data_IF_527599407139
#
_entry.id   IF_527599407139
#
_cell.length_a   1.000
_cell.length_b   1.000
_cell.length_c   1.000
_cell.angle_alpha   90.00
_cell.angle_beta   90.00
_cell.angle_gamma   90.00
#
_symmetry.space_group_name_H-M   'P 1'
#
loop_
_entity.id
_entity.type
_entity.pdbx_description
1 polymer ?
#
# COMPACT_ATOMS: atom_id res chain seq x y z
N UNK A 1 16.66 1.22 -3.72
CA UNK A 1 16.68 2.37 -2.65
C UNK A 1 15.06 2.34 -1.97
N UNK A 2 14.95 2.30 -0.60
CA UNK A 2 13.80 2.69 0.36
C UNK A 2 13.69 3.84 0.77
N UNK A 3 12.45 4.17 0.75
CA UNK A 3 12.34 5.68 1.51
C UNK A 3 12.12 5.26 2.85
N UNK A 4 12.01 6.04 4.15
CA UNK A 4 12.15 5.96 4.92
C UNK A 4 10.69 6.64 5.71
N UNK A 5 9.66 6.06 6.04
CA UNK A 5 8.77 6.96 6.26
C UNK A 5 8.32 7.30 7.74
N UNK A 6 8.05 8.63 7.88
CA UNK A 6 8.05 9.32 9.27
C UNK A 6 6.66 9.49 9.50
N UNK A 7 6.23 9.53 10.67
CA UNK A 7 4.85 9.71 11.12
C UNK A 7 5.05 11.36 11.51
N UNK A 8 3.56 11.82 11.67
CA UNK A 8 3.91 13.42 12.30
C UNK A 8 4.30 13.39 13.97
N UNK A 9 3.89 12.57 14.30
CA UNK A 9 4.30 12.39 15.95
C UNK A 9 5.85 12.33 15.91
N UNK A 10 6.72 11.66 14.74
CA UNK A 10 8.53 11.52 14.92
C UNK A 10 8.91 13.24 14.84
N UNK A 11 8.31 14.16 14.75
CA UNK A 11 8.83 15.31 14.37
C UNK A 11 8.87 15.92 16.13
N UNK A 12 10.17 16.42 16.60
CA UNK A 12 10.08 16.67 17.24
C UNK A 12 10.56 18.73 17.32
N UNK A 13 9.89 18.83 15.75
CA UNK A 13 9.93 20.32 15.76
C UNK A 13 11.61 21.26 14.77
N UNK A 14 11.37 22.12 14.27
CA UNK A 14 12.38 22.56 13.13
C UNK A 14 13.48 21.83 12.72
N UNK A 15 12.49 21.19 11.49
CA UNK A 15 12.54 20.27 10.55
C UNK A 15 13.94 18.98 11.35
N UNK A 16 13.15 18.60 12.57
CA UNK A 16 13.89 17.40 13.22
C UNK A 16 12.97 16.41 13.74
N UNK A 17 13.48 14.90 13.00
CA UNK A 17 12.64 13.82 13.17
C UNK A 17 13.36 12.80 14.52
N UNK A 18 12.45 12.07 15.09
CA UNK A 18 13.15 11.27 16.10
C UNK A 18 12.76 10.22 15.61
N UNK A 19 13.10 9.15 14.91
CA UNK A 19 12.24 7.85 15.32
C UNK A 19 12.48 6.51 16.89
N UNK A 20 12.28 5.87 17.18
CA UNK A 20 12.65 5.34 18.17
C UNK A 20 12.08 3.77 18.18
N UNK A 21 12.75 2.77 18.75
CA UNK A 21 12.25 1.51 18.62
C UNK A 21 12.88 0.38 17.15
N UNK A 22 11.48 -0.57 17.37
CA UNK A 22 11.08 -1.36 16.02
C UNK A 22 11.68 -0.64 14.33
N UNK A 23 11.25 0.55 14.82
CA UNK A 23 11.64 1.21 13.30
C UNK A 23 12.96 2.09 13.34
N UNK A 24 13.49 2.36 14.25
CA UNK A 24 14.99 3.45 14.34
C UNK A 24 15.71 1.72 13.86
N UNK A 25 15.50 0.84 15.11
CA UNK A 25 16.31 -0.76 14.77
C UNK A 25 16.09 -1.01 12.86
N UNK A 26 15.48 -1.18 12.65
CA UNK A 26 15.06 -1.53 11.08
C UNK A 26 15.65 -0.32 9.97
N UNK A 27 15.68 1.07 10.33
CA UNK A 27 16.28 2.23 9.65
C UNK A 27 17.80 1.71 9.50
N UNK A 28 18.59 1.63 10.71
CA UNK A 28 19.77 1.22 10.83
C UNK A 28 20.28 0.11 10.81
N UNK A 29 19.53 -0.99 10.44
CA UNK A 29 19.79 -2.18 9.94
C UNK A 29 19.60 -2.59 8.18
N UNK A 30 18.81 -2.46 7.73
CA UNK A 30 18.20 -2.23 6.30
C UNK A 30 18.43 -0.88 6.10
N UNK A 31 18.32 -0.04 6.06
CA UNK A 31 19.10 1.52 5.24
C UNK A 31 20.67 1.46 5.78
N UNK A 32 21.34 0.97 6.58
CA UNK A 32 22.94 1.08 7.26
C UNK A 32 23.25 2.20 7.51
N UNK A 33 21.67 2.83 8.22
CA UNK A 33 21.99 4.18 8.87
C UNK A 33 22.84 4.23 9.89
N UNK A 34 23.96 5.58 9.56
CA UNK A 34 24.82 6.08 10.07
C UNK A 34 24.71 7.93 10.47
N UNK A 35 25.96 8.46 11.05
CA UNK A 35 25.65 9.85 11.71
C UNK A 35 26.09 10.64 10.21
N UNK A 36 25.45 11.54 9.89
CA UNK A 36 26.14 12.45 8.16
C UNK A 36 25.41 11.69 7.64
N UNK A 37 24.67 10.50 6.88
CA UNK A 37 24.31 9.93 6.21
C UNK A 37 23.24 10.39 5.82
N UNK A 38 22.61 10.55 4.29
CA UNK A 38 21.36 11.45 3.86
C UNK A 38 20.41 10.28 3.52
N UNK A 39 19.54 9.70 4.27
CA UNK A 39 18.42 9.13 3.51
C UNK A 39 17.52 9.55 2.64
N UNK A 40 16.81 9.01 1.92
CA UNK A 40 15.38 9.34 1.59
C UNK A 40 14.24 8.89 2.81
N UNK A 41 13.63 10.09 3.09
CA UNK A 41 12.47 10.41 3.89
C UNK A 41 11.13 10.82 3.47
N UNK A 42 10.18 10.38 3.84
CA UNK A 42 8.59 10.90 3.67
C UNK A 42 7.82 11.55 4.57
N UNK A 43 7.08 11.78 5.06
CA UNK A 43 5.79 12.02 5.79
C UNK A 43 4.56 11.69 5.47
N UNK A 44 4.09 10.08 5.83
CA UNK A 44 2.91 9.44 5.71
C UNK A 44 2.06 10.49 5.03
N UNK A 45 1.16 10.58 4.24
CA UNK A 45 0.48 11.26 3.64
C UNK A 45 0.98 12.71 3.39
N UNK A 46 1.95 12.75 2.86
CA UNK A 46 2.74 14.54 2.97
C UNK A 46 3.77 13.92 1.68
N UNK A 47 4.86 15.38 1.71
CA UNK A 47 5.61 15.20 1.18
C UNK A 47 6.97 14.59 1.54
N UNK A 48 8.09 14.34 0.43
CA UNK A 48 9.00 13.60 0.37
C UNK A 48 10.17 14.55 0.62
N UNK A 49 11.62 14.10 1.03
CA UNK A 49 12.52 14.42 0.48
C UNK A 49 13.58 13.94 1.20
N UNK A 50 14.53 14.56 1.76
CA UNK A 50 15.85 13.96 2.37
C UNK A 50 15.65 14.35 4.14
N UNK A 51 16.66 13.42 4.61
CA UNK A 51 16.79 13.34 6.20
C UNK A 51 18.59 12.68 6.32
N UNK A 52 19.11 14.07 6.94
CA UNK A 52 20.61 13.72 7.40
C UNK A 52 20.45 12.94 9.04
N UNK A 53 21.16 12.15 9.05
CA UNK A 53 21.25 11.55 10.45
C UNK A 53 22.58 12.51 11.16
N UNK A 54 21.43 12.88 12.42
CA UNK A 54 22.35 13.65 13.29
C UNK A 54 22.62 13.25 14.63
N UNK A 55 22.28 12.08 14.41
CA UNK A 55 22.51 10.83 15.84
C UNK A 55 22.05 9.80 16.13
N UNK A 56 22.57 8.68 16.55
CA UNK A 56 22.16 7.38 16.25
C UNK A 56 22.47 7.22 18.17
N UNK A 57 21.81 6.46 18.57
CA UNK A 57 21.40 5.69 20.21
C UNK A 57 20.55 4.20 20.18
N UNK A 58 21.05 3.59 21.13
CA UNK A 58 20.45 2.62 21.26
C UNK A 58 19.27 1.80 20.80
N UNK A 59 18.30 2.63 20.98
CA UNK A 59 16.91 2.81 21.06
C UNK A 59 16.29 3.88 20.08
N UNK A 60 16.86 4.94 19.74
CA UNK A 60 16.56 6.00 18.52
C UNK A 60 17.12 6.54 17.67
N UNK A 61 16.90 7.25 16.72
CA UNK A 61 17.61 7.73 15.53
C UNK A 61 17.04 9.09 15.14
N UNK A 62 18.00 10.46 15.52
CA UNK A 62 17.66 11.82 15.25
C UNK A 62 18.01 11.64 14.17
N UNK A 63 17.31 12.87 12.87
CA UNK A 63 17.73 13.10 11.87
C UNK A 63 16.96 14.59 11.57
N UNK A 64 17.56 15.61 10.23
CA UNK A 64 17.42 16.91 10.02
C UNK A 64 16.63 16.56 8.40
N UNK A 65 15.67 16.75 8.80
CA UNK A 65 14.87 16.60 7.86
C UNK A 65 14.35 17.62 6.83
N UNK A 66 14.17 17.68 5.38
CA UNK A 66 14.07 18.73 4.54
C UNK A 66 12.98 17.81 3.11
N UNK A 67 11.80 18.29 3.65
CA UNK A 67 10.73 17.93 2.38
C UNK A 67 10.59 19.04 1.62
N UNK A 68 10.45 18.72 -0.29
CA UNK A 68 10.92 19.30 -1.27
C UNK A 68 9.84 19.11 -2.24
N UNK A 69 9.27 17.61 -2.31
CA UNK A 69 8.58 17.10 -3.40
C UNK A 69 7.63 16.66 -2.86
N UNK A 70 6.32 16.50 -3.76
CA UNK A 70 5.08 15.81 -3.25
C UNK A 70 5.15 14.33 -3.87
N UNK A 71 4.53 13.78 -2.88
CA UNK A 71 4.44 12.36 -3.13
C UNK A 71 3.95 12.01 -4.93
N UNK A 72 4.17 10.54 -5.79
CA UNK A 72 3.96 10.18 -6.34
C UNK A 72 2.63 10.06 -7.34
N UNK A 73 2.05 10.65 -8.63
CA UNK A 73 0.73 10.27 -9.02
C UNK A 73 0.01 9.00 -8.38
N UNK A 74 -1.21 8.97 -8.55
CA UNK A 74 -1.81 7.83 -8.03
C UNK A 74 -1.84 7.15 -9.40
N UNK A 75 -1.93 5.51 -9.18
CA UNK A 75 -2.00 4.74 -10.41
C UNK A 75 -3.58 5.19 -10.51
N UNK A 76 -4.18 5.29 -11.64
CA UNK A 76 -5.52 5.30 -11.95
C UNK A 76 -6.28 3.99 -11.97
N UNK A 77 -6.24 3.42 -10.87
CA UNK A 77 -6.89 1.88 -10.62
C UNK A 77 -7.30 1.79 -9.63
N UNK A 78 -8.63 1.37 -9.89
CA UNK A 78 -9.12 0.68 -8.36
C UNK A 78 -9.01 -0.38 -8.98
N UNK A 79 -8.61 -1.00 -7.95
CA UNK A 79 -8.08 -2.70 -7.83
C UNK A 79 -9.47 -3.40 -6.76
N UNK A 80 -10.39 -4.39 -7.33
CA UNK A 80 -11.18 -5.51 -6.73
C UNK A 80 -10.63 -6.51 -6.78
N UNK A 81 -10.64 -7.54 -5.73
CA UNK A 81 -10.37 -8.58 -6.11
C UNK A 81 -10.78 -9.69 -4.96
N UNK A 82 -11.01 -10.85 -5.17
CA UNK A 82 -11.52 -11.66 -4.15
C UNK A 82 -10.72 -12.17 -3.51
N UNK A 83 -11.32 -12.21 -1.96
CA UNK A 83 -9.76 -12.21 -0.93
C UNK A 83 -9.24 -13.90 -1.00
N UNK A 84 -7.83 -13.88 -1.56
CA UNK A 84 -6.69 -15.16 -1.76
C UNK A 84 -6.50 -15.68 -0.40
N UNK A 85 -5.92 -16.55 -0.45
CA UNK A 85 -4.90 -17.23 0.48
C UNK A 85 -4.29 -15.85 0.96
N UNK A 86 -4.57 -16.19 2.77
CA UNK A 86 -3.91 -15.09 3.32
C UNK A 86 -2.00 -15.14 2.98
N UNK A 87 -1.21 -15.75 2.66
CA UNK A 87 0.18 -15.39 2.24
C UNK A 87 0.04 -15.15 0.78
N UNK A 88 -1.00 -14.97 0.46
CA UNK A 88 -1.13 -14.70 -1.46
C UNK A 88 -1.49 -12.77 -1.20
N UNK A 89 -2.28 -12.91 -0.30
CA UNK A 89 -3.12 -11.62 -0.01
C UNK A 89 -2.00 -10.40 0.40
N UNK A 90 -1.27 -10.83 1.68
CA UNK A 90 -0.35 -9.73 2.16
C UNK A 90 0.60 -9.60 1.46
N UNK A 91 1.03 -10.26 -0.30
CA UNK A 91 1.80 -9.87 -1.14
C UNK A 91 0.73 -9.69 -2.20
N UNK A 92 -0.49 -9.75 -2.53
CA UNK A 92 -1.16 -8.26 -3.33
C UNK A 92 -1.10 -7.03 -2.90
N UNK A 93 -1.48 -6.77 -1.09
CA UNK A 93 -1.36 -5.67 -0.80
C UNK A 93 -0.13 -4.64 -0.77
N UNK A 94 0.93 -6.04 -0.64
CA UNK A 94 2.67 -5.18 -0.58
C UNK A 94 2.53 -4.44 -1.96
N UNK A 95 2.40 -5.32 -3.07
CA UNK A 95 2.48 -4.93 -4.48
C UNK A 95 1.70 -3.69 -5.06
N UNK A 96 0.27 -3.81 -4.50
CA UNK A 96 -0.66 -2.89 -4.93
C UNK A 96 -0.43 -1.21 -4.13
N UNK A 97 0.48 -1.95 -3.21
CA UNK A 97 0.75 -0.16 -2.37
C UNK A 97 2.46 0.34 -3.23
N UNK A 98 3.29 -0.57 -3.57
CA UNK A 98 3.89 -0.16 -4.39
C UNK A 98 4.14 0.10 -5.39
N UNK A 99 2.89 -0.05 -6.53
CA UNK A 99 2.51 0.49 -8.11
C UNK A 99 1.43 1.54 -7.64
N UNK A 100 1.47 2.13 -6.28
CA UNK A 100 0.72 3.22 -6.19
C UNK A 100 -0.93 3.10 -6.20
N UNK A 101 -1.16 1.71 -6.54
CA UNK A 101 -2.77 1.63 -6.29
C UNK A 101 -3.09 2.45 -4.60
N UNK A 102 -4.34 3.47 -4.77
CA UNK A 102 -4.73 4.10 -3.71
C UNK A 102 -6.15 3.76 -3.26
N UNK A 103 -6.95 2.57 -4.27
CA UNK A 103 -8.53 2.09 -3.79
C UNK A 103 -8.33 0.42 -3.79
N UNK A 104 -8.62 0.17 -2.79
CA UNK A 104 -8.15 -1.78 -3.05
C UNK A 104 -9.46 -2.11 -2.56
N UNK A 105 -10.52 -3.00 -2.89
CA UNK A 105 -11.81 -3.23 -2.10
C UNK A 105 -11.59 -4.79 -2.44
N UNK A 106 -11.67 -5.30 -1.57
CA UNK A 106 -11.39 -6.89 -1.48
C UNK A 106 -13.02 -7.75 -0.85
N UNK A 107 -13.26 -8.38 -2.31
CA UNK A 107 -14.78 -8.85 -1.62
C UNK A 107 -15.02 -10.61 -1.64
N UNK A 108 -15.93 -10.93 -1.22
CA UNK A 108 -16.06 -12.01 -0.81
C UNK A 108 -16.08 -13.11 -2.09
N UNK A 109 -16.27 -13.95 -2.53
CA UNK A 109 -16.83 -14.69 -3.66
C UNK A 109 -16.79 -16.58 -3.36
N UNK A 110 -17.75 -17.16 -3.87
CA UNK A 110 -18.53 -17.99 -4.24
C UNK A 110 -17.20 -19.44 -3.76
N UNK A 111 -15.92 -19.10 -4.52
CA UNK A 111 -15.15 -20.04 -4.10
C UNK A 111 -13.99 -19.82 -3.11
N UNK A 112 -14.03 -18.94 -2.53
CA UNK A 112 -13.68 -17.91 -1.21
C UNK A 112 -13.61 -19.43 -0.01
N UNK A 113 -12.46 -19.54 0.69
CA UNK A 113 -12.43 -20.44 1.55
C UNK A 113 -13.20 -19.26 2.86
N UNK A 114 -14.08 -19.77 3.34
CA UNK A 114 -14.84 -18.78 4.41
C UNK A 114 -13.80 -18.30 5.82
N UNK A 115 -12.78 -19.93 6.13
CA UNK A 115 -11.54 -19.20 6.96
C UNK A 115 -10.89 -18.08 7.06
N UNK A 116 -10.80 -17.80 5.32
CA UNK A 116 -9.45 -16.55 5.04
C UNK A 116 -9.63 -15.37 5.77
N UNK A 117 -11.02 -15.23 5.79
CA UNK A 117 -11.90 -13.95 6.55
C UNK A 117 -11.45 -13.75 8.49
N UNK A 118 -10.87 -14.93 8.65
CA UNK A 118 -10.12 -14.67 9.67
C UNK A 118 -9.47 -14.61 10.08
N UNK A 119 -8.16 -14.91 8.85
CA UNK A 119 -6.50 -14.35 9.06
C UNK A 119 -6.37 -13.33 10.03
N UNK A 120 -5.25 -13.63 10.26
CA UNK A 120 -5.01 -12.11 11.07
C UNK A 120 -4.07 -11.11 9.95
N UNK A 121 -4.01 -11.99 9.28
CA UNK A 121 -3.42 -10.79 7.83
C UNK A 121 -4.50 -9.94 7.79
N UNK A 122 -6.02 -9.56 7.95
CA UNK A 122 -6.88 -8.58 8.14
C UNK A 122 -7.12 -7.86 8.85
N UNK A 123 -6.25 -8.19 9.88
CA UNK A 123 -6.27 -6.99 11.27
C UNK A 123 -5.68 -5.96 10.00
N UNK A 124 -6.28 -4.77 11.47
CA UNK A 124 -6.03 -3.22 10.67
C UNK A 124 -4.30 -2.98 10.91
N UNK A 125 -3.71 -3.33 12.23
CA UNK A 125 -2.32 -3.12 12.32
C UNK A 125 -1.42 -4.26 11.56
N UNK A 126 -1.84 -5.21 11.25
CA UNK A 126 -0.87 -6.14 10.21
C UNK A 126 -1.39 -5.12 8.31
N UNK A 127 -1.93 -5.09 8.63
CA UNK A 127 -2.65 -4.31 6.71
C UNK A 127 -1.92 -3.14 6.99
N UNK A 128 -1.95 -2.80 7.51
CA UNK A 128 -1.23 -1.13 7.96
C UNK A 128 0.47 -1.19 7.58
N UNK A 129 0.89 -2.54 8.33
CA UNK A 129 2.82 -2.50 8.41
C UNK A 129 2.77 -3.09 7.36
N UNK A 130 1.88 -4.03 6.45
CA UNK A 130 1.88 -4.45 4.85
C UNK A 130 1.91 -3.44 3.77
N UNK A 131 0.93 -2.55 3.83
CA UNK A 131 0.84 -1.38 2.97
C UNK A 131 1.94 -0.01 3.37
N UNK A 132 2.40 0.36 4.55
CA UNK A 132 3.76 0.75 4.38
C UNK A 132 4.81 0.74 4.13
N UNK A 133 5.22 -0.89 4.06
CA UNK A 133 6.22 -1.65 3.66
C UNK A 133 6.14 -1.52 2.32
N UNK A 134 5.02 -1.79 1.44
CA UNK A 134 4.62 -1.32 0.11
C UNK A 134 4.94 -0.07 -0.24
N UNK A 135 4.73 1.30 0.48
CA UNK A 135 5.07 2.65 0.12
C UNK A 135 6.21 3.04 0.20
N UNK A 136 7.01 2.50 1.15
CA UNK A 136 8.79 2.63 1.48
C UNK A 136 9.42 1.92 0.08
N UNK A 137 9.11 0.67 -0.60
CA UNK A 137 9.56 0.30 -1.46
C UNK A 137 8.91 0.92 -3.01
N UNK A 138 7.92 1.31 -3.16
CA UNK A 138 7.24 2.60 -4.01
C UNK A 138 7.72 3.94 -4.05
N UNK A 139 8.59 4.17 -3.35
CA UNK A 139 8.80 5.76 -2.64
C UNK A 139 7.73 6.70 -2.68
N UNK A 140 6.95 6.22 -2.38
CA UNK A 140 5.16 6.49 -1.98
C UNK A 140 5.32 7.24 -0.34
N UNK A 141 3.72 8.06 -0.18
CA UNK A 141 4.08 8.38 1.14
C UNK A 141 1.88 8.52 1.48
N UNK A 142 1.25 8.22 0.04
CA UNK A 142 0.15 8.05 0.30
C UNK A 142 -0.20 6.76 0.43
N UNK A 143 -1.13 6.63 2.00
CA UNK A 143 -1.64 5.58 2.13
C UNK A 143 -3.12 5.13 1.09
N UNK A 144 -2.90 3.83 0.67
CA UNK A 144 -3.93 2.53 -0.05
C UNK A 144 -5.27 2.60 1.29
N UNK A 145 -6.63 3.16 0.27
CA UNK A 145 -8.01 2.74 1.35
C UNK A 145 -7.89 1.29 0.70
N UNK A 146 -8.43 0.88 1.84
CA UNK A 146 -8.82 -0.73 2.30
C UNK A 146 -9.98 -1.19 2.57
N UNK A 147 -11.16 -1.59 1.72
CA UNK A 147 -12.69 -2.34 2.04
C UNK A 147 -12.63 -3.35 1.84
N UNK A 148 -13.65 -3.71 3.14
CA UNK A 148 -14.12 -5.11 2.75
C UNK A 148 -15.39 -5.36 2.43
N UNK A 149 -15.78 -6.11 1.35
CA UNK A 149 -16.95 -6.39 1.14
C UNK A 149 -17.33 -7.80 1.09
N UNK A 150 -17.77 -8.43 2.37
CA UNK A 150 -18.44 -9.67 2.74
C UNK A 150 -19.28 -10.02 2.30
N UNK A 151 -20.40 -9.60 1.40
CA UNK A 151 -21.44 -9.94 0.83
C UNK A 151 -21.01 -9.51 -0.86
N UNK A 152 -21.12 -10.76 -1.28
CA UNK A 152 -21.03 -10.09 -2.95
C UNK A 152 -21.86 -9.80 -3.43
N UNK A 153 -23.23 -10.57 -3.80
CA UNK A 153 -24.56 -9.69 -4.02
C UNK A 153 -24.82 -8.36 -3.63
N UNK A 154 -24.81 -7.97 -2.64
CA UNK A 154 -24.90 -6.09 -2.24
C UNK A 154 -23.96 -5.49 -2.65
N UNK A 155 -22.72 -5.85 -3.16
CA UNK A 155 -21.85 -5.11 -3.82
C UNK A 155 -22.00 -4.99 -4.90
N UNK A 156 -22.11 -6.01 -5.45
CA UNK A 156 -22.24 -6.11 -7.13
C UNK A 156 -23.32 -5.09 -8.03
N UNK A 157 -24.72 -5.29 -7.16
CA UNK A 157 -25.89 -5.17 -7.31
C UNK A 157 -25.96 -3.45 -6.68
N UNK A 158 -25.42 -3.30 -5.73
CA UNK A 158 -26.31 -1.65 -5.23
C UNK A 158 -24.76 -1.10 -5.47
N UNK A 159 -23.36 -1.01 -5.58
CA UNK A 159 -22.30 -0.33 -5.51
C UNK A 159 -21.42 -0.19 -6.45
N UNK A 160 -21.24 -1.63 -7.46
CA UNK A 160 -20.46 -1.91 -8.11
C UNK A 160 -20.32 -0.70 -9.74
N UNK A 161 -21.85 -0.76 -9.79
CA UNK A 161 -22.06 0.09 -10.74
C UNK A 161 -21.56 1.55 -11.21
N UNK A 162 -21.66 2.04 -9.84
CA UNK A 162 -21.63 3.25 -9.36
C UNK A 162 -19.94 3.81 -9.54
N UNK A 163 -19.37 2.98 -8.87
CA UNK A 163 -17.83 2.93 -8.58
C UNK A 163 -17.00 2.42 -9.96
N UNK A 164 -17.56 2.46 -10.77
CA UNK A 164 -16.89 1.71 -12.19
C UNK A 164 -17.57 2.86 -13.22
N UNK A 165 -18.27 3.53 -13.12
CA UNK A 165 -19.36 4.18 -14.27
C UNK A 165 -18.29 4.95 -15.23
N UNK A 166 -17.19 5.67 -15.11
CA UNK A 166 -16.52 6.67 -15.19
C UNK A 166 -15.30 6.06 -15.45
N UNK A 167 -14.99 4.31 -15.53
CA UNK A 167 -13.79 4.04 -15.77
C UNK A 167 -13.69 2.94 -16.76
N UNK A 168 -12.20 2.47 -17.22
CA UNK A 168 -12.10 1.30 -17.84
C UNK A 168 -12.74 0.20 -16.81
N UNK A 169 -13.52 -0.24 -17.43
CA UNK A 169 -13.98 -1.90 -16.94
C UNK A 169 -13.38 -2.90 -17.24
N UNK A 170 -12.26 -4.05 -16.35
CA UNK A 170 -11.53 -4.93 -16.94
C UNK A 170 -11.79 -6.25 -15.93
N UNK A 171 -11.77 -7.28 -15.82
CA UNK A 171 -11.41 -8.43 -15.67
C UNK A 171 -10.84 -9.36 -16.01
N UNK A 172 -10.04 -10.10 -14.74
CA UNK A 172 -8.80 -11.06 -15.32
C UNK A 172 -9.34 -12.45 -15.59
N UNK A 173 -9.71 -12.64 -16.70
CA UNK A 173 -10.69 -13.77 -16.99
C UNK A 173 -9.05 -14.74 -17.73
N UNK A 174 -8.45 -15.87 -17.18
CA UNK A 174 -7.84 -16.59 -17.63
C UNK A 174 -8.17 -17.03 -19.43
N UNK A 175 -9.03 -17.42 -19.54
CA UNK A 175 -10.21 -17.93 -20.28
C UNK A 175 -10.68 -16.97 -21.82
N UNK A 176 -10.01 -16.05 -21.20
CA UNK A 176 -9.78 -14.95 -22.17
C UNK A 176 -9.77 -14.76 -23.26
N UNK A 177 -10.08 -14.77 -24.64
CA UNK A 177 -9.64 -14.84 -25.93
C UNK A 177 -9.06 -13.36 -26.78
N UNK A 178 -9.20 -12.14 -25.29
CA UNK A 178 -9.12 -10.96 -25.28
C UNK A 178 -7.33 -11.27 -24.95
N UNK A 179 -6.29 -9.95 -25.47
CA UNK A 179 -5.40 -10.18 -25.03
C UNK A 179 -5.10 -9.24 -23.80
N UNK A 180 -4.57 -9.34 -22.92
CA UNK A 180 -4.49 -8.07 -21.83
C UNK A 180 -4.45 -7.01 -22.07
N UNK A 181 -5.01 -6.13 -22.11
CA UNK A 181 -4.19 -4.77 -22.41
C UNK A 181 -3.28 -4.28 -21.82
N UNK A 182 -2.50 -3.33 -22.43
CA UNK A 182 -1.04 -2.71 -22.12
C UNK A 182 -1.66 -1.01 -22.28
N UNK A 183 -0.61 -0.34 -21.67
CA UNK A 183 -0.25 1.11 -21.89
C UNK A 183 -1.47 1.67 -21.89
N UNK A 184 -2.88 1.34 -20.54
CA UNK A 184 -4.02 2.00 -20.33
C UNK A 184 -3.48 3.23 -19.32
N UNK A 185 -4.00 4.39 -20.61
CA UNK A 185 -4.10 5.82 -19.76
C UNK A 185 -4.73 5.99 -19.27
N UNK A 186 -6.26 5.73 -18.56
CA UNK A 186 -6.98 6.16 -18.38
C UNK A 186 -7.86 5.53 -16.63
N UNK A 187 -8.56 5.96 -15.61
CA UNK A 187 -9.32 5.58 -14.66
C UNK A 187 -9.55 4.22 -14.94
N UNK A 188 -9.38 3.17 -14.45
CA UNK A 188 -9.42 1.48 -14.95
C UNK A 188 -10.04 0.96 -12.90
N UNK A 189 -11.02 0.26 -13.58
CA UNK A 189 -11.62 -0.77 -12.41
C UNK A 189 -10.99 -2.50 -12.50
N UNK A 190 -10.57 -3.08 -12.00
CA UNK A 190 -9.64 -4.17 -12.16
C UNK A 190 -10.70 -4.72 -11.13
N UNK A 191 -10.98 -6.06 -11.45
CA UNK A 191 -11.47 -7.44 -10.90
C UNK A 191 -10.55 -8.22 -10.89
N UNK A 192 -9.93 -9.41 -9.93
CA UNK A 192 -9.29 -10.11 -10.10
C UNK A 192 -10.07 -11.37 -9.65
N UNK A 193 -10.68 -12.55 -9.93
CA UNK A 193 -11.66 -13.65 -9.17
C UNK A 193 -10.75 -14.13 -8.08
N UNK A 194 -11.31 -15.25 -7.39
CA UNK A 194 -10.49 -16.22 -6.95
C UNK A 194 -9.22 -16.91 -7.14
N UNK A 195 -8.66 -17.62 -6.75
CA UNK A 195 -7.78 -18.66 -7.51
C UNK A 195 -8.27 -19.80 -7.86
N UNK A 196 -9.95 -19.96 -7.83
CA UNK A 196 -10.88 -20.75 -8.39
C UNK A 196 -11.90 -20.04 -9.74
N UNK A 197 -11.26 -18.44 -10.39
CA UNK A 197 -12.40 -17.91 -10.63
C UNK A 197 -13.64 -17.56 -10.53
N UNK A 198 -14.24 -16.78 -11.20
CA UNK A 198 -15.09 -16.60 -11.12
C UNK A 198 -16.55 -17.74 -11.61
N UNK A 199 -17.85 -18.20 -10.74
CA UNK A 199 -18.82 -18.60 -11.30
C UNK A 199 -20.34 -18.11 -10.90
#
# INVERSE_FOLDING_TARGET
MNLVILLENDFIGNGRARVGGRRANHIISVHRAEKGKELKVGILNGQIGTGTVSSISDDSMEMDVRLFRDPPEALPLTLIFALPRPKSFRKAIHAAASMGVKKIIVIESWKVDKSYWKSPVLEKENLYEDMLLGLEQGVDTVMPEITFKKRFKPFVEDELEELSKDSFCLIAEPSSEQPCPFNVDKQTTLVIGPEGGFT
#
